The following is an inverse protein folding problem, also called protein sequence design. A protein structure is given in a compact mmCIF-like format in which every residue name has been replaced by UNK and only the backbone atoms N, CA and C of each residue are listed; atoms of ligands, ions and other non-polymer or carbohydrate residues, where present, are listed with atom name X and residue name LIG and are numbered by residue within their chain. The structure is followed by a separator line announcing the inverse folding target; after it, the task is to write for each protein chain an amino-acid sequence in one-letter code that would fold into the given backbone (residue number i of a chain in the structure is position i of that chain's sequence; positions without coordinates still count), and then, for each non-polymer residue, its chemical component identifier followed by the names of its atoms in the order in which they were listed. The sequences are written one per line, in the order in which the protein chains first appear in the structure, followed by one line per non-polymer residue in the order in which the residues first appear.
data_IF_511343526678
#
_entry.id   IF_511343526678
#
_cell.length_a   1.000
_cell.length_b   1.000
_cell.length_c   1.000
_cell.angle_alpha   90.00
_cell.angle_beta   90.00
_cell.angle_gamma   90.00
#
_symmetry.space_group_name_H-M   'P 1'
#
loop_
_entity.id
_entity.type
_entity.pdbx_description
1 polymer ?
#
# COMPACT_ATOMS: atom_id res chain seq x y z
N UNK A 1 -53.17 -44.27 37.19
CA UNK A 1 -51.78 -44.00 36.87
C UNK A 1 -51.78 -43.73 35.76
N UNK A 2 -50.59 -42.56 35.68
CA UNK A 2 -50.11 -41.96 34.12
C UNK A 2 -49.23 -40.87 34.77
N UNK A 3 -48.53 -40.89 34.54
CA UNK A 3 -47.26 -40.08 35.19
C UNK A 3 -46.68 -39.21 34.28
N UNK A 4 -46.91 -37.66 34.17
CA UNK A 4 -46.54 -36.39 33.83
C UNK A 4 -45.15 -36.18 34.03
N UNK A 5 -44.08 -36.73 32.67
CA UNK A 5 -42.63 -36.55 32.77
C UNK A 5 -42.58 -34.85 32.67
N UNK A 6 -42.21 -34.25 33.51
CA UNK A 6 -41.59 -32.85 32.98
C UNK A 6 -40.60 -32.57 32.16
N UNK A 7 -40.95 -31.80 30.90
CA UNK A 7 -40.16 -31.58 29.38
C UNK A 7 -38.46 -30.77 30.20
N UNK A 8 -37.57 -31.63 29.82
CA UNK A 8 -36.35 -31.48 30.25
C UNK A 8 -36.00 -29.62 29.37
N UNK A 9 -35.86 -28.68 30.07
CA UNK A 9 -34.75 -27.27 29.37
C UNK A 9 -33.75 -27.96 28.63
N UNK A 10 -33.42 -28.28 27.23
CA UNK A 10 -32.45 -28.59 26.54
C UNK A 10 -31.48 -27.39 26.74
N UNK A 11 -30.44 -28.30 26.94
CA UNK A 11 -28.82 -27.48 27.13
C UNK A 11 -28.46 -26.51 26.36
N UNK A 12 -28.88 -25.04 27.11
CA UNK A 12 -28.59 -23.71 26.94
C UNK A 12 -27.38 -23.89 26.08
N UNK A 13 -26.98 -23.06 24.60
CA UNK A 13 -26.06 -23.57 24.19
C UNK A 13 -25.30 -22.55 24.63
N UNK A 14 -24.37 -23.05 25.16
CA UNK A 14 -22.81 -22.58 25.67
C UNK A 14 -22.42 -21.18 24.75
N UNK A 15 -22.61 -19.73 24.87
CA UNK A 15 -22.34 -19.07 23.16
C UNK A 15 -20.83 -19.13 23.61
N UNK A 16 -20.18 -20.04 22.31
CA UNK A 16 -18.07 -19.74 22.70
C UNK A 16 -17.98 -18.42 22.57
N UNK A 17 -17.02 -18.20 23.79
CA UNK A 17 -15.99 -17.00 24.19
C UNK A 17 -15.65 -16.16 22.92
N UNK A 18 -16.10 -14.97 23.14
CA UNK A 18 -15.95 -14.19 21.78
C UNK A 18 -14.35 -13.85 21.62
N UNK A 19 -13.64 -13.98 20.95
CA UNK A 19 -12.22 -14.08 20.05
C UNK A 19 -11.75 -12.60 21.11
N UNK A 20 -10.58 -12.78 21.35
CA UNK A 20 -9.58 -11.34 21.95
C UNK A 20 -9.61 -10.64 20.70
N UNK A 21 -9.52 -9.07 21.33
CA UNK A 21 -9.78 -7.87 20.51
C UNK A 21 -8.27 -7.87 19.92
N UNK A 22 -8.20 -7.40 18.46
CA UNK A 22 -6.51 -6.92 17.98
C UNK A 22 -6.79 -6.04 19.12
N UNK A 23 -5.12 -6.06 19.08
CA UNK A 23 -4.38 -4.24 19.54
C UNK A 23 -4.24 -3.43 18.49
N UNK A 24 -4.27 -2.33 18.50
CA UNK A 24 -3.84 -1.23 17.78
C UNK A 24 -1.94 -0.71 17.56
N UNK A 25 -1.59 -1.40 18.84
CA UNK A 25 -0.21 -0.62 19.07
C UNK A 25 1.07 -1.57 17.97
N UNK A 26 0.68 -3.02 17.61
CA UNK A 26 1.56 -2.75 16.15
C UNK A 26 1.68 -2.24 15.55
N UNK A 27 0.73 -1.54 14.99
CA UNK A 27 0.44 -0.94 13.54
C UNK A 27 1.12 0.22 14.18
N UNK A 28 0.56 1.01 14.83
CA UNK A 28 1.29 2.32 15.74
C UNK A 28 3.36 1.92 16.06
N UNK A 29 3.33 1.24 16.42
CA UNK A 29 4.93 0.67 16.20
C UNK A 29 5.41 0.84 15.26
N UNK A 30 4.77 0.21 13.92
CA UNK A 30 5.35 -0.25 12.35
C UNK A 30 5.14 1.05 11.92
N UNK A 31 4.07 2.10 11.74
CA UNK A 31 3.73 2.93 10.70
C UNK A 31 4.08 4.33 11.27
N UNK A 32 3.82 4.22 12.55
CA UNK A 32 4.11 5.46 13.89
C UNK A 32 5.15 6.29 13.70
N UNK A 33 6.36 4.69 14.10
CA UNK A 33 7.68 5.50 14.00
C UNK A 33 8.65 4.77 13.19
N UNK A 34 8.14 5.70 11.87
CA UNK A 34 8.92 5.52 10.57
C UNK A 34 9.69 6.79 10.93
N UNK A 35 10.40 8.05 10.93
CA UNK A 35 11.33 8.80 11.63
C UNK A 35 12.51 7.62 12.03
N UNK A 36 12.20 7.03 13.29
CA UNK A 36 13.23 6.59 14.10
C UNK A 36 13.50 5.27 13.49
N UNK A 37 12.86 4.61 12.39
CA UNK A 37 13.04 3.25 11.81
C UNK A 37 14.21 3.81 10.88
N UNK A 38 13.62 4.63 10.28
CA UNK A 38 14.79 5.49 9.42
C UNK A 38 15.90 5.99 9.38
N UNK A 39 15.81 6.58 10.62
CA UNK A 39 17.31 7.08 11.41
C UNK A 39 18.11 6.23 11.53
N UNK A 40 17.46 4.76 12.42
CA UNK A 40 18.39 3.71 12.49
C UNK A 40 19.06 2.79 11.40
N UNK A 41 18.41 3.21 10.22
CA UNK A 41 18.54 2.51 8.93
C UNK A 41 17.74 1.15 8.64
N UNK A 42 16.68 0.64 9.64
CA UNK A 42 15.97 -0.58 9.95
C UNK A 42 14.61 -0.60 9.37
N UNK A 43 14.06 1.04 8.82
CA UNK A 43 12.79 0.85 8.02
C UNK A 43 12.38 -0.41 7.31
N UNK A 44 13.36 -0.31 6.33
CA UNK A 44 13.23 -2.04 5.56
C UNK A 44 12.73 -3.08 6.23
N UNK A 45 14.06 -3.31 7.35
CA UNK A 45 14.07 -4.94 8.00
C UNK A 45 12.87 -4.74 8.75
N UNK A 46 12.57 -3.78 9.95
CA UNK A 46 11.51 -3.83 10.53
C UNK A 46 10.50 -4.44 9.96
N UNK A 47 10.07 -3.93 8.63
CA UNK A 47 8.77 -4.60 8.30
C UNK A 47 7.94 -5.97 8.01
N UNK A 48 9.21 -6.38 7.41
CA UNK A 48 9.19 -7.97 7.90
C UNK A 48 8.86 -8.79 9.19
N UNK A 49 9.28 -8.08 10.02
CA UNK A 49 9.46 -8.81 11.28
C UNK A 49 8.07 -7.57 12.48
N UNK A 50 7.88 -6.64 11.84
CA UNK A 50 6.43 -5.97 12.45
C UNK A 50 5.24 -7.55 11.79
N UNK A 51 5.23 -7.36 10.62
CA UNK A 51 4.43 -8.50 9.78
C UNK A 51 4.56 -10.06 10.55
N UNK A 52 5.90 -10.61 11.15
CA UNK A 52 5.30 -11.65 11.57
C UNK A 52 4.91 -11.34 13.34
N UNK A 53 4.87 -10.18 13.61
CA UNK A 53 4.23 -9.70 14.84
C UNK A 53 2.86 -9.78 14.93
N UNK A 54 2.68 -9.35 14.04
CA UNK A 54 0.89 -8.63 13.44
C UNK A 54 0.61 -10.36 12.98
N UNK A 55 0.78 -10.86 12.22
CA UNK A 55 0.52 -12.68 11.94
C UNK A 55 0.77 -13.62 13.62
N UNK A 56 1.60 -13.76 14.12
CA UNK A 56 1.71 -14.12 15.38
C UNK A 56 0.12 -13.90 16.44
N UNK A 57 -0.23 -12.13 16.33
CA UNK A 57 -1.58 -12.14 16.97
C UNK A 57 -3.03 -12.73 16.19
N UNK A 58 -2.34 -12.61 15.00
CA UNK A 58 -3.76 -13.46 14.20
C UNK A 58 -3.90 -14.90 14.41
N UNK A 59 -2.67 -15.35 14.63
CA UNK A 59 -2.77 -16.73 14.70
C UNK A 59 -3.50 -17.17 15.82
N UNK A 60 -2.84 -16.45 17.36
CA UNK A 60 -2.82 -16.81 18.64
C UNK A 60 -5.01 -16.38 19.00
N UNK A 61 -5.13 -15.34 17.83
CA UNK A 61 -6.76 -15.17 17.79
C UNK A 61 -7.58 -15.99 17.54
N UNK A 62 -6.68 -16.72 16.30
CA UNK A 62 -7.56 -17.68 15.74
C UNK A 62 -8.53 -17.40 14.75
N UNK A 63 -9.77 -17.21 15.03
CA UNK A 63 -11.02 -17.08 13.92
C UNK A 63 -10.94 -15.81 13.25
N UNK A 64 -10.34 -15.60 12.37
CA UNK A 64 -10.02 -14.64 11.32
C UNK A 64 -10.55 -14.63 10.22
N UNK A 65 -11.67 -14.13 9.74
CA UNK A 65 -12.47 -13.48 8.36
C UNK A 65 -11.36 -12.86 7.43
N UNK A 66 -10.74 -13.49 6.37
CA UNK A 66 -9.47 -13.14 5.45
C UNK A 66 -10.81 -12.07 4.44
N UNK A 67 -10.12 -10.80 3.99
CA UNK A 67 -10.39 -10.21 3.14
C UNK A 67 -10.91 -10.86 2.17
N UNK A 68 -11.96 -10.31 1.29
CA UNK A 68 -12.41 -11.12 -0.21
C UNK A 68 -10.98 -11.22 -1.53
N UNK A 69 -10.55 -11.47 -1.77
CA UNK A 69 -9.79 -11.68 -2.76
C UNK A 69 -8.27 -12.22 -2.41
N UNK A 70 -8.64 -12.86 -0.75
CA UNK A 70 -7.05 -13.28 0.05
C UNK A 70 -6.57 -14.27 -0.84
N UNK A 71 -7.44 -15.33 -1.19
CA UNK A 71 -7.30 -17.08 -2.18
C UNK A 71 -6.14 -16.43 -3.38
N UNK A 72 -6.39 -15.11 -4.22
CA UNK A 72 -5.92 -14.75 -5.64
C UNK A 72 -4.34 -14.06 -5.28
N UNK A 73 -4.36 -13.31 -3.83
CA UNK A 73 -3.12 -13.01 -3.42
C UNK A 73 -2.39 -14.00 -3.08
N UNK A 74 -3.23 -15.27 -1.93
CA UNK A 74 -1.94 -16.51 -1.77
C UNK A 74 -1.42 -17.56 -2.71
N UNK A 75 -2.55 -17.66 -4.05
CA UNK A 75 -1.81 -18.03 -5.14
C UNK A 75 -0.49 -17.26 -5.91
N UNK A 76 -0.37 -16.15 -5.99
CA UNK A 76 0.22 -15.41 -6.09
C UNK A 76 1.44 -15.84 -5.18
N UNK A 77 1.54 -15.52 -3.92
CA UNK A 77 2.79 -15.83 -3.16
C UNK A 77 3.09 -16.72 -3.19
N UNK A 78 2.49 -18.17 -3.61
CA UNK A 78 2.40 -19.67 -3.91
C UNK A 78 3.29 -19.67 -5.05
N UNK A 79 3.17 -18.80 -6.02
CA UNK A 79 3.92 -18.89 -7.54
C UNK A 79 5.31 -18.09 -7.21
N UNK A 80 5.44 -16.75 -6.22
CA UNK A 80 6.80 -16.42 -6.56
C UNK A 80 7.77 -17.14 -4.88
N UNK A 81 6.98 -18.44 -4.36
CA UNK A 81 7.90 -19.26 -3.30
C UNK A 81 8.50 -20.42 -4.31
N UNK A 82 7.77 -20.71 -5.51
CA UNK A 82 8.07 -21.62 -6.53
C UNK A 82 8.93 -20.49 -7.56
N UNK A 83 9.16 -19.79 -7.98
CA UNK A 83 9.96 -19.03 -8.38
C UNK A 83 11.40 -19.30 -8.20
N UNK A 84 11.42 -19.65 -6.53
CA UNK A 84 12.82 -19.23 -5.91
C UNK A 84 13.60 -20.54 -6.23
N UNK A 85 13.03 -21.93 -7.27
CA UNK A 85 13.38 -22.43 -7.91
C UNK A 85 14.24 -22.13 -8.81
N UNK A 86 14.18 -20.51 -9.72
CA UNK A 86 14.76 -20.14 -10.40
C UNK A 86 16.02 -19.52 -10.24
N UNK A 87 16.51 -19.30 -8.99
CA UNK A 87 16.83 -18.29 -8.64
C UNK A 87 18.59 -18.78 -8.92
N UNK A 88 19.55 -17.83 -9.51
CA UNK A 88 21.27 -18.53 -10.08
C UNK A 88 21.97 -18.44 -9.08
N UNK A 89 21.93 -17.67 -8.33
CA UNK A 89 22.82 -17.40 -7.50
C UNK A 89 22.10 -17.33 -6.25
N UNK A 90 23.07 -17.73 -4.92
CA UNK A 90 22.86 -17.85 -3.40
C UNK A 90 22.87 -16.08 -3.02
N UNK A 91 23.25 -15.16 -3.82
CA UNK A 91 23.24 -13.80 -3.36
C UNK A 91 22.10 -13.51 -3.47
N UNK A 92 20.88 -13.69 -4.35
CA UNK A 92 20.08 -13.01 -4.88
C UNK A 92 19.05 -13.61 -3.53
N UNK A 93 19.06 -14.83 -2.67
CA UNK A 93 18.42 -15.13 -1.96
C UNK A 93 17.74 -13.97 -1.02
N UNK A 94 18.94 -13.45 -0.37
CA UNK A 94 18.19 -11.98 0.02
C UNK A 94 17.60 -11.07 -0.27
N UNK A 95 17.43 -10.80 -1.24
CA UNK A 95 16.62 -9.80 -1.92
C UNK A 95 15.65 -10.30 -1.80
N UNK A 96 15.22 -12.17 -2.47
CA UNK A 96 14.47 -12.44 -3.39
C UNK A 96 13.34 -12.92 -1.68
N UNK A 97 14.17 -13.25 -0.57
CA UNK A 97 13.20 -13.58 0.58
C UNK A 97 12.74 -11.96 1.58
N UNK A 98 13.24 -10.81 0.97
CA UNK A 98 13.12 -9.70 1.73
C UNK A 98 11.67 -9.02 0.60
N UNK A 99 11.74 -9.29 -0.20
CA UNK A 99 10.67 -9.05 -1.12
C UNK A 99 9.36 -9.93 -0.99
N UNK A 100 9.76 -11.32 -0.51
CA UNK A 100 8.71 -12.05 -0.61
C UNK A 100 8.31 -11.72 1.63
N UNK A 101 9.24 -11.35 2.12
CA UNK A 101 8.77 -10.36 3.16
C UNK A 101 8.01 -9.45 3.17
N UNK A 102 7.87 -8.69 2.24
CA UNK A 102 6.93 -7.17 2.03
C UNK A 102 5.50 -7.88 1.54
N UNK A 103 5.66 -8.79 0.44
CA UNK A 103 4.62 -9.22 -0.03
C UNK A 103 3.43 -9.88 1.35
N UNK A 104 4.11 -10.83 1.98
CA UNK A 104 3.00 -11.60 3.03
C UNK A 104 3.25 -10.52 4.02
N UNK A 105 4.13 -9.75 4.67
CA UNK A 105 3.44 -8.14 5.35
C UNK A 105 2.09 -7.47 4.96
N UNK A 106 2.17 -7.44 4.03
CA UNK A 106 1.08 -6.72 3.10
C UNK A 106 -0.45 -7.51 3.35
N UNK A 107 -0.04 -8.48 2.86
CA UNK A 107 -1.42 -9.59 3.32
C UNK A 107 -2.02 -9.81 4.76
N UNK A 108 -0.66 -10.18 5.72
CA UNK A 108 -0.99 -10.21 6.78
C UNK A 108 -1.56 -8.62 7.26
N UNK A 109 -1.28 -7.39 7.25
CA UNK A 109 -1.58 -6.17 7.56
C UNK A 109 -3.10 -5.59 7.10
N UNK A 110 -3.07 -5.99 5.43
CA UNK A 110 -4.64 -6.22 4.99
C UNK A 110 -5.31 -6.97 5.52
N UNK A 111 -5.07 -7.97 5.93
CA UNK A 111 -6.03 -8.89 6.85
C UNK A 111 -6.41 -8.24 8.10
N UNK A 112 -5.66 -7.87 8.74
CA UNK A 112 -5.30 -7.50 10.14
C UNK A 112 -5.94 -6.20 11.00
N UNK A 113 -5.92 -5.13 9.63
CA UNK A 113 -6.87 -4.20 9.85
C UNK A 113 -8.13 -4.08 9.17
N UNK A 114 -8.44 -4.88 8.03
CA UNK A 114 -9.70 -5.49 7.82
C UNK A 114 -10.49 -5.95 8.91
N UNK A 115 -9.91 -7.03 9.97
CA UNK A 115 -10.63 -7.27 10.79
C UNK A 115 -10.89 -6.51 12.22
N UNK A 116 -9.06 -5.36 12.41
CA UNK A 116 -9.81 -3.87 13.06
C UNK A 116 -10.91 -3.20 12.75
N UNK A 117 -11.29 -3.03 11.66
CA UNK A 117 -11.70 -2.45 11.48
C UNK A 117 -13.91 -2.91 11.33
N UNK A 118 -13.54 -4.08 10.76
CA UNK A 118 -14.38 -4.54 11.32
C UNK A 118 -15.52 -4.55 12.43
N UNK A 119 -14.86 -4.57 13.93
CA UNK A 119 -14.72 -5.06 14.96
C UNK A 119 -15.13 -3.53 15.91
N UNK A 120 -14.05 -2.67 15.35
CA UNK A 120 -13.74 -1.35 16.02
C UNK A 120 -15.69 -0.82 15.71
N UNK A 121 -16.56 -0.44 16.82
CA UNK A 121 -17.03 0.91 16.62
C UNK A 121 -16.90 2.14 16.27
N UNK A 122 -15.43 2.92 16.51
CA UNK A 122 -15.00 3.42 15.46
C UNK A 122 -14.41 2.91 14.28
N UNK A 123 -14.53 3.42 13.21
CA UNK A 123 -13.97 3.10 12.17
C UNK A 123 -12.36 4.06 12.15
N UNK A 124 -12.65 5.22 12.45
CA UNK A 124 -11.70 5.93 11.99
C UNK A 124 -10.15 5.74 13.49
N UNK A 125 -10.24 4.81 14.26
CA UNK A 125 -9.45 4.57 14.90
C UNK A 125 -8.35 3.36 14.18
N UNK A 126 -8.87 2.78 13.08
CA UNK A 126 -8.67 2.10 12.35
C UNK A 126 -7.39 2.39 11.31
N UNK A 127 -7.87 4.05 10.93
CA UNK A 127 -6.54 4.59 10.21
C UNK A 127 -5.74 5.51 11.35
N UNK A 128 -5.68 5.57 11.88
CA UNK A 128 -4.54 5.85 12.71
C UNK A 128 -3.21 6.32 12.97
N UNK A 129 -2.63 4.48 12.35
CA UNK A 129 -1.44 4.23 12.24
C UNK A 129 -0.96 5.03 10.85
N UNK A 130 -1.54 4.76 10.03
CA UNK A 130 -1.53 5.23 8.38
C UNK A 130 -1.49 7.06 8.88
N UNK A 131 -2.05 7.07 8.98
CA UNK A 131 -1.97 8.93 9.76
C UNK A 131 -0.70 9.16 10.43
N UNK A 132 -0.20 8.70 11.50
CA UNK A 132 1.24 8.54 12.05
C UNK A 132 2.26 8.39 10.70
N UNK A 133 2.07 7.24 9.80
CA UNK A 133 2.94 7.34 8.74
C UNK A 133 2.71 8.60 7.74
N UNK A 134 2.10 8.92 7.66
CA UNK A 134 1.73 10.72 6.54
C UNK A 134 2.37 11.63 7.62
N UNK A 135 2.60 11.73 8.94
CA UNK A 135 3.61 13.04 9.70
C UNK A 135 4.56 12.38 9.60
N UNK A 136 5.44 11.26 9.34
CA UNK A 136 6.68 10.93 9.19
C UNK A 136 7.45 11.31 7.80
N UNK A 137 6.36 10.59 7.02
CA UNK A 137 6.16 11.45 5.18
C UNK A 137 6.25 12.77 5.26
N UNK A 138 5.62 13.25 6.17
CA UNK A 138 5.75 15.22 5.66
C UNK A 138 7.19 15.54 6.21
N UNK A 139 7.30 14.87 7.59
CA UNK A 139 8.47 15.57 8.21
C UNK A 139 9.69 14.83 7.64
N UNK A 140 10.29 14.02 7.07
CA UNK A 140 11.10 13.48 6.07
C UNK A 140 11.24 14.22 4.93
N UNK A 141 10.39 14.42 4.29
CA UNK A 141 10.00 15.26 3.08
C UNK A 141 10.16 16.71 2.95
N UNK A 142 10.09 17.24 4.44
CA UNK A 142 10.88 18.77 4.66
C UNK A 142 12.41 18.50 4.94
N UNK A 143 12.76 17.40 5.54
CA UNK A 143 14.68 17.21 5.69
C UNK A 143 14.92 17.06 4.57
N UNK A 144 14.22 16.43 3.52
CA UNK A 144 14.72 16.61 2.46
C UNK A 144 14.82 18.14 1.33
N UNK A 145 13.89 18.93 1.79
CA UNK A 145 13.97 19.61 1.30
C UNK A 145 14.87 21.00 2.05
N UNK A 146 15.03 21.07 3.34
CA UNK A 146 16.19 21.87 4.08
C UNK A 146 17.63 21.38 4.19
N UNK A 147 17.45 19.80 4.36
CA UNK A 147 19.08 19.68 4.13
C UNK A 147 18.99 18.43 3.61
N UNK A 148 18.87 18.64 1.91
CA UNK A 148 18.82 17.85 0.80
C UNK A 148 20.04 17.04 0.48
N UNK A 149 21.48 17.52 1.34
CA UNK A 149 22.63 16.53 1.33
C UNK A 149 22.77 15.67 2.55
N UNK A 150 21.99 15.82 3.67
CA UNK A 150 21.45 14.90 4.64
C UNK A 150 21.83 13.53 4.44
N UNK A 151 22.82 12.73 4.55
CA UNK A 151 23.39 11.35 4.69
C UNK A 151 24.14 10.74 5.88
N UNK A 152 23.54 9.71 6.61
CA UNK A 152 23.87 9.08 7.30
C UNK A 152 24.09 7.67 7.19
N UNK A 153 25.55 7.21 7.94
CA UNK A 153 25.43 5.91 8.13
C UNK A 153 24.96 5.26 9.07
N UNK A 154 24.39 4.65 9.06
CA UNK A 154 23.16 4.14 10.35
C UNK A 154 24.00 3.03 10.98
N UNK A 155 23.23 2.97 12.30
CA UNK A 155 23.31 1.93 13.15
C UNK A 155 22.93 0.47 12.53
N UNK A 156 22.08 0.19 12.04
CA UNK A 156 22.06 -0.58 10.98
C UNK A 156 22.88 -1.25 9.79
N UNK A 157 23.49 -0.50 9.37
CA UNK A 157 24.63 0.04 8.70
C UNK A 157 26.06 -0.74 9.28
N UNK A 158 26.00 0.06 10.56
CA UNK A 158 27.48 -0.59 11.45
C UNK A 158 27.10 -1.84 11.93
N UNK A 159 26.30 -2.27 12.17
CA UNK A 159 26.22 -3.53 12.92
C UNK A 159 26.33 -4.83 11.60
N UNK A 160 25.96 -4.69 10.50
CA UNK A 160 25.89 -5.67 9.30
C UNK A 160 27.51 -5.98 8.86
N UNK A 161 27.62 -7.24 8.50
CA UNK A 161 28.87 -7.84 8.12
C UNK A 161 28.91 -7.38 7.30
N UNK A 162 30.56 -6.83 7.04
CA UNK A 162 30.98 -5.83 5.56
C UNK A 162 30.68 -6.82 4.01
N UNK A 163 30.53 -8.14 3.86
CA UNK A 163 29.89 -8.78 3.18
C UNK A 163 28.80 -8.94 2.89
N UNK A 164 27.64 -8.23 3.41
CA UNK A 164 26.44 -7.88 3.24
C UNK A 164 25.81 -6.45 3.22
N UNK A 165 26.93 -5.81 3.30
CA UNK A 165 26.91 -4.30 2.69
C UNK A 165 27.41 -3.85 1.69
N UNK A 166 28.33 -4.91 1.48
CA UNK A 166 28.85 -4.55 0.16
C UNK A 166 28.12 -4.56 -0.97
N UNK A 167 26.50 -5.03 -0.93
CA UNK A 167 25.72 -5.38 -1.84
C UNK A 167 24.84 -4.05 -2.12
N UNK A 168 24.96 -3.72 -3.49
CA UNK A 168 23.95 -2.33 -3.84
C UNK A 168 23.08 -2.13 -3.30
N UNK A 169 22.27 -3.33 -3.63
CA UNK A 169 20.84 -3.31 -3.04
C UNK A 169 20.56 -3.39 -0.85
N UNK A 170 21.68 -3.75 -0.67
CA UNK A 170 21.50 -3.81 0.76
C UNK A 170 22.34 -2.62 1.38
N UNK A 171 23.14 -2.28 0.74
CA UNK A 171 23.29 -0.84 1.01
C UNK A 171 22.44 0.22 0.84
N UNK A 172 21.79 0.36 -0.41
CA UNK A 172 20.30 1.24 -0.33
C UNK A 172 19.62 1.42 0.68
N UNK A 173 19.12 0.20 1.19
CA UNK A 173 18.28 -0.13 2.44
C UNK A 173 18.40 0.29 3.98
N UNK A 174 20.31 0.58 3.90
CA UNK A 174 20.32 0.53 5.21
C UNK A 174 21.61 1.79 5.61
N UNK A 175 21.78 2.35 4.12
CA UNK A 175 22.83 4.10 4.08
C UNK A 175 21.11 4.69 3.78
N UNK A 176 21.07 5.95 4.50
CA UNK A 176 20.00 7.25 4.13
C UNK A 176 20.49 7.96 3.81
N UNK A 177 19.97 8.54 3.08
CA UNK A 177 19.62 9.64 2.39
C UNK A 177 18.40 10.58 2.48
N UNK A 178 18.40 11.97 2.62
CA UNK A 178 16.91 12.58 2.67
C UNK A 178 16.39 13.12 1.06
N UNK A 179 17.34 13.55 0.15
CA UNK A 179 17.28 13.13 -1.15
C UNK A 179 17.90 12.64 -2.25
N UNK A 180 17.05 12.04 -3.38
CA UNK A 180 17.73 11.50 -4.23
C UNK A 180 18.26 12.52 -5.62
N UNK A 181 19.23 12.39 -5.58
CA UNK A 181 20.17 13.29 -6.74
C UNK A 181 21.30 12.85 -7.49
N UNK A 182 21.61 12.87 -8.70
CA UNK A 182 22.63 12.22 -9.60
C UNK A 182 23.95 12.99 -9.04
N UNK A 183 25.12 12.03 -8.64
CA UNK A 183 26.34 12.51 -8.71
C UNK A 183 27.11 13.32 -9.53
N UNK A 184 26.88 12.51 -10.29
CA UNK A 184 28.01 12.89 -11.98
C UNK A 184 27.04 14.04 -12.79
N UNK A 185 25.98 14.83 -11.85
CA UNK A 185 25.50 15.90 -12.51
C UNK A 185 26.15 17.45 -11.97
N UNK A 186 26.27 18.11 -13.26
CA UNK A 186 27.58 19.30 -12.83
C UNK A 186 26.44 20.53 -11.78
N UNK A 187 24.92 20.42 -12.45
CA UNK A 187 24.13 20.81 -11.62
C UNK A 187 22.64 19.51 -11.10
N UNK A 188 23.05 18.91 -9.78
CA UNK A 188 22.41 17.96 -9.37
C UNK A 188 20.85 18.60 -8.84
N UNK A 189 19.70 18.28 -8.99
CA UNK A 189 18.56 18.53 -9.01
C UNK A 189 18.17 17.53 -7.74
N UNK A 190 18.32 17.86 -6.12
CA UNK A 190 18.19 17.00 -5.42
C UNK A 190 16.46 17.01 -5.23
N UNK A 191 15.92 15.93 -5.08
CA UNK A 191 14.52 15.30 -4.96
C UNK A 191 14.16 14.91 -3.77
N UNK A 192 13.82 14.98 -2.98
CA UNK A 192 13.37 14.47 -1.77
C UNK A 192 12.61 12.92 -1.61
N UNK A 193 13.41 12.49 -0.96
CA UNK A 193 12.97 10.58 -1.12
C UNK A 193 12.94 9.84 0.47
N UNK A 194 13.47 10.80 2.03
CA UNK A 194 13.21 9.88 2.30
C UNK A 194 11.59 9.73 3.40
N UNK A 195 11.27 8.67 3.71
CA UNK A 195 12.25 7.32 4.36
C UNK A 195 12.41 6.60 3.31
N UNK A 196 12.43 6.65 1.55
CA UNK A 196 13.09 5.23 0.75
C UNK A 196 14.63 6.19 0.27
N UNK A 197 14.89 5.47 -0.43
CA UNK A 197 16.28 5.67 -1.12
C UNK A 197 15.50 5.89 -2.48
N UNK A 198 14.49 5.93 -2.91
CA UNK A 198 14.28 6.31 -3.98
C UNK A 198 13.06 7.33 -3.82
N UNK A 199 13.23 8.75 -4.65
CA UNK A 199 11.80 9.52 -5.21
C UNK A 199 10.47 8.75 -5.17
N UNK A 200 10.86 7.65 -6.11
CA UNK A 200 9.59 7.17 -6.93
C UNK A 200 8.29 5.99 -5.60
N UNK A 201 9.39 5.98 -4.85
CA UNK A 201 8.59 5.48 -3.41
C UNK A 201 8.25 6.17 -2.67
N UNK A 202 8.94 7.57 -2.31
CA UNK A 202 8.02 8.41 -1.64
C UNK A 202 6.35 8.87 -2.20
N UNK A 203 6.78 8.95 -3.43
CA UNK A 203 5.92 10.24 -4.21
C UNK A 203 4.44 8.48 -4.18
N UNK A 204 4.97 7.24 -4.31
CA UNK A 204 4.19 6.25 -4.69
C UNK A 204 3.40 5.84 -2.89
N UNK A 205 4.30 6.43 -1.88
CA UNK A 205 3.70 6.12 -0.53
C UNK A 205 2.44 7.38 -0.41
N UNK A 206 3.26 8.48 -1.10
CA UNK A 206 2.25 10.13 -0.55
C UNK A 206 1.25 9.46 -1.16
N UNK A 207 1.14 9.43 -2.23
CA UNK A 207 -0.49 8.84 -3.96
C UNK A 207 -1.25 8.27 -3.02
N UNK A 208 -0.80 6.85 -2.47
CA UNK A 208 -2.27 6.03 -1.60
C UNK A 208 -2.44 6.42 -0.09
N UNK A 209 -1.13 6.78 0.47
CA UNK A 209 -1.71 7.23 1.92
C UNK A 209 -2.29 8.67 1.84
N UNK A 210 -2.30 9.73 0.76
CA UNK A 210 -3.48 11.23 0.90
C UNK A 210 -5.09 10.79 1.11
N UNK A 211 -5.36 9.68 0.06
CA UNK A 211 -7.15 9.27 0.40
C UNK A 211 -7.30 8.54 1.80
N UNK A 212 -6.53 7.97 2.66
CA UNK A 212 -6.25 7.87 3.55
C UNK A 212 -6.28 8.71 4.96
N UNK A 213 -5.86 9.71 4.75
CA UNK A 213 -5.35 11.02 5.61
C UNK A 213 -6.68 11.50 4.97
N UNK A 214 -7.13 11.93 3.98
CA UNK A 214 -8.48 12.94 3.81
C UNK A 214 -9.98 11.98 4.33
N UNK A 215 -9.50 10.68 4.52
CA UNK A 215 -10.76 9.57 4.76
C UNK A 215 -11.08 9.92 5.82
N UNK A 216 -9.54 9.57 7.14
CA UNK A 216 -9.41 10.00 8.29
C UNK A 216 -10.11 11.28 8.67
N UNK A 217 -9.74 12.73 8.29
CA UNK A 217 -10.46 13.61 7.84
C UNK A 217 -12.05 13.62 8.08
N UNK A 218 -12.65 13.02 7.28
CA UNK A 218 -13.89 13.06 6.97
C UNK A 218 -14.56 12.35 7.73
N UNK A 219 -13.95 11.41 8.57
CA UNK A 219 -14.57 9.92 9.95
C UNK A 219 -14.85 11.21 11.05
N UNK A 220 -13.41 11.56 11.04
CA UNK A 220 -13.39 12.77 12.84
C UNK A 220 -13.34 14.18 12.86
N UNK A 221 -14.74 14.59 13.27
CA UNK A 221 -15.01 15.83 13.21
C UNK A 221 -14.26 17.10 13.61
N UNK A 222 -13.93 16.69 15.05
CA UNK A 222 -13.39 17.09 15.97
C UNK A 222 -11.90 16.51 16.44
N UNK A 223 -10.93 16.93 17.19
CA UNK A 223 -9.77 16.21 17.63
C UNK A 223 -8.63 16.76 16.91
N UNK A 224 -7.45 16.77 18.26
CA UNK A 224 -5.94 17.77 17.51
C UNK A 224 -5.72 16.42 16.41
N UNK A 225 -5.80 15.59 16.55
CA UNK A 225 -5.21 14.69 15.14
C UNK A 225 -5.78 15.26 13.78
N UNK A 226 -7.20 15.24 14.13
CA UNK A 226 -7.54 16.08 12.69
C UNK A 226 -7.43 17.24 12.06
N UNK A 227 -7.04 18.51 13.26
CA UNK A 227 -6.69 19.44 13.20
C UNK A 227 -4.89 19.54 12.57
N UNK A 228 -3.93 18.46 13.44
CA UNK A 228 -3.04 18.16 12.45
C UNK A 228 -2.64 17.78 11.27
N UNK A 229 -3.72 16.82 10.86
CA UNK A 229 -3.77 16.15 9.36
C UNK A 229 -3.99 17.47 8.72
N UNK A 230 -5.21 18.09 8.72
CA UNK A 230 -5.29 19.65 7.75
C UNK A 230 -4.36 20.88 8.19
N UNK A 231 -3.37 20.72 8.28
CA UNK A 231 -2.23 21.39 8.72
C UNK A 231 -1.30 20.90 7.86
N UNK A 232 -1.26 19.48 8.26
CA UNK A 232 0.06 18.80 7.39
C UNK A 232 -0.33 18.82 5.75
N UNK A 233 -1.31 18.73 5.45
CA UNK A 233 -2.10 18.52 3.98
C UNK A 233 -1.51 19.86 2.84
N UNK A 234 -1.47 21.21 3.23
CA UNK A 234 -0.85 21.72 2.65
C UNK A 234 0.93 22.03 2.94
N UNK A 235 1.32 21.78 3.90
CA UNK A 235 2.44 21.75 4.59
C UNK A 235 3.43 20.75 3.40
N UNK A 236 2.57 19.46 3.20
CA UNK A 236 3.51 18.44 2.71
C UNK A 236 3.20 18.52 1.44
N UNK A 237 3.05 19.49 0.26
CA UNK A 237 2.64 19.77 -1.09
C UNK A 237 4.14 20.06 -1.21
N UNK A 238 4.87 21.09 -0.53
CA UNK A 238 6.51 21.24 -1.06
C UNK A 238 6.95 20.84 -1.07
N UNK A 239 8.08 19.30 -0.15
CA UNK A 239 8.30 18.66 -0.77
C UNK A 239 7.77 17.24 -1.60
N UNK A 240 6.61 17.44 -1.81
CA UNK A 240 5.80 16.61 -2.99
C UNK A 240 6.22 16.49 -4.11
N UNK A 241 5.80 18.67 -4.71
CA UNK A 241 6.47 18.82 -5.21
C UNK A 241 7.44 19.11 -5.88
N UNK A 242 8.64 18.89 -5.41
CA UNK A 242 10.31 19.40 -5.66
C UNK A 242 10.35 17.91 -5.78
N UNK A 243 9.71 16.41 -5.53
CA UNK A 243 10.07 14.87 -5.60
C UNK A 243 10.26 15.33 -7.64
N UNK A 244 9.13 16.49 -8.23
CA UNK A 244 9.17 15.98 -9.62
C UNK A 244 8.61 14.79 -10.37
N UNK A 245 8.00 14.13 -9.18
CA UNK A 245 7.53 12.79 -9.66
C UNK A 245 6.26 12.69 -10.83
N UNK A 246 6.19 12.99 -11.85
CA UNK A 246 5.55 12.64 -13.20
C UNK A 246 4.23 11.81 -12.44
N UNK A 247 4.63 10.58 -12.55
CA UNK A 247 3.88 9.29 -12.32
C UNK A 247 2.98 9.44 -10.96
N UNK A 248 3.56 10.06 -10.14
CA UNK A 248 2.88 10.40 -8.69
C UNK A 248 1.85 11.51 -9.29
N UNK A 249 1.71 12.43 -9.86
CA UNK A 249 1.12 13.61 -10.26
C UNK A 249 -0.47 12.71 -11.33
N UNK A 250 0.38 11.87 -12.04
CA UNK A 250 -0.67 11.66 -13.08
C UNK A 250 -1.65 10.08 -12.26
N UNK A 251 -1.20 9.33 -10.94
CA UNK A 251 -1.42 8.26 -10.64
C UNK A 251 -2.69 9.16 -9.83
N UNK A 252 -2.65 10.08 -8.93
CA UNK A 252 -3.31 10.91 -7.94
C UNK A 252 -4.66 11.55 -9.05
N UNK A 253 -3.85 11.92 -9.82
CA UNK A 253 -5.00 12.63 -11.11
C UNK A 253 -6.00 11.71 -11.92
N UNK A 254 -5.41 10.34 -11.73
CA UNK A 254 -6.30 9.67 -11.87
C UNK A 254 -7.54 9.04 -11.36
N UNK A 255 -7.02 9.16 -10.15
CA UNK A 255 -7.71 8.50 -8.49
C UNK A 255 -8.87 9.52 -8.29
N UNK A 256 -8.12 10.36 -8.45
CA UNK A 256 -8.81 11.77 -8.17
C UNK A 256 -10.33 12.16 -9.38
N UNK A 257 -9.69 11.86 -10.55
CA UNK A 257 -10.92 11.70 -11.40
C UNK A 257 -11.65 10.68 -11.33
N UNK A 258 -11.75 9.04 -11.14
CA UNK A 258 -12.17 7.81 -10.66
C UNK A 258 -13.18 9.09 -9.91
N UNK A 259 -12.87 9.07 -8.52
CA UNK A 259 -13.64 9.87 -6.96
C UNK A 259 -14.45 11.12 -7.94
N UNK A 260 -14.10 11.58 -8.75
CA UNK A 260 -14.81 13.10 -9.04
C UNK A 260 -16.47 12.42 -10.38
N UNK A 261 -15.58 11.51 -10.71
CA UNK A 261 -16.86 10.73 -11.75
C UNK A 261 -18.00 9.86 -10.95
N UNK A 262 -17.19 9.27 -9.59
CA UNK A 262 -18.29 8.20 -9.04
C UNK A 262 -19.00 9.68 -7.77
N UNK A 263 -18.61 10.88 -7.46
CA UNK A 263 -19.25 11.65 -6.77
C UNK A 263 -20.43 12.37 -7.42
N UNK A 264 -20.10 12.77 -8.72
CA UNK A 264 -21.20 13.17 -9.38
C UNK A 264 -22.30 12.27 -10.28
N UNK A 265 -21.88 11.09 -10.15
CA UNK A 265 -22.10 9.76 -10.00
C UNK A 265 -23.18 9.44 -8.86
N UNK A 266 -23.01 9.77 -8.33
CA UNK A 266 -23.93 9.29 -6.76
C UNK A 266 -25.05 10.95 -6.27
N UNK A 267 -24.22 11.99 -6.54
CA UNK A 267 -24.55 13.44 -5.84
C UNK A 267 -23.90 13.45 -4.62
N UNK A 268 -22.38 13.03 -4.71
CA UNK A 268 -21.89 13.21 -3.15
C UNK A 268 -21.58 14.47 -3.12
N UNK A 269 -21.85 15.44 -2.65
CA UNK A 269 -21.73 17.05 -2.52
C UNK A 269 -20.17 17.17 -1.90
N UNK A 270 -19.97 16.06 -0.59
CA UNK A 270 -19.13 16.21 0.29
C UNK A 270 -17.90 15.61 -0.87
N UNK A 271 -17.91 14.27 -1.33
CA UNK A 271 -16.57 14.36 -2.20
C UNK A 271 -15.90 14.99 -3.07
N UNK A 272 -17.48 15.57 -3.75
CA UNK A 272 -16.93 16.78 -5.40
C UNK A 272 -16.25 17.97 -4.47
N UNK A 273 -16.90 18.30 -3.05
CA UNK A 273 -16.10 19.59 -2.93
C UNK A 273 -14.70 19.27 -1.90
N UNK A 274 -14.14 18.03 -1.30
CA UNK A 274 -13.14 17.26 -1.36
C UNK A 274 -11.86 16.99 -2.30
N UNK A 275 -12.49 16.88 -3.31
CA UNK A 275 -11.79 16.83 -4.60
C UNK A 275 -11.40 18.44 -4.88
N UNK A 276 -12.45 19.12 -5.39
CA UNK A 276 -12.34 20.75 -5.73
C UNK A 276 -10.96 20.76 -4.96
N UNK A 277 -11.33 20.76 -3.18
CA UNK A 277 -10.52 21.59 -2.52
C UNK A 277 -8.89 21.19 -2.47
N UNK A 278 -8.97 19.62 -2.85
CA UNK A 278 -7.55 19.06 -2.83
C UNK A 278 -6.83 19.63 -4.79
N UNK A 279 -7.75 19.53 -5.23
CA UNK A 279 -7.34 20.26 -7.03
C UNK A 279 -7.00 22.07 -7.01
N UNK A 280 -7.59 22.40 -5.92
CA UNK A 280 -7.28 24.26 -5.88
C UNK A 280 -6.22 24.59 -5.43
N UNK A 281 -5.78 23.68 -4.09
CA UNK A 281 -4.48 23.84 -3.08
C UNK A 281 -3.37 23.07 -3.70
N UNK A 282 -3.69 22.27 -4.32
CA UNK A 282 -2.19 21.82 -5.46
C UNK A 282 -2.43 22.88 -6.71
N UNK A 283 -3.07 23.25 -7.46
CA UNK A 283 -3.04 23.99 -8.34
C UNK A 283 -2.87 25.33 -7.77
N UNK A 284 -2.86 25.95 -6.46
CA UNK A 284 -2.25 26.95 -6.86
C UNK A 284 -0.68 27.07 -5.38
N UNK A 285 -0.04 25.54 -5.19
CA UNK A 285 0.63 25.28 -5.14
C UNK A 285 1.76 25.42 -6.14
N UNK A 286 1.31 24.78 -7.53
CA UNK A 286 2.37 24.62 -8.83
C UNK A 286 2.51 26.23 -9.42
N UNK A 287 1.40 27.25 -8.61
CA UNK A 287 1.38 28.55 -8.91
C UNK A 287 2.47 29.57 -8.49
N UNK A 288 2.96 28.70 -7.11
CA UNK A 288 4.29 29.46 -6.33
C UNK A 288 5.46 28.50 -6.28
N UNK A 289 5.41 27.28 -7.21
CA UNK A 289 6.33 26.29 -7.08
C UNK A 289 7.11 26.16 -8.75
N UNK A 290 7.85 26.46 -9.42
CA UNK A 290 8.00 26.61 -10.74
C UNK A 290 8.01 24.89 -11.10
N UNK A 291 7.43 24.58 -11.04
CA UNK A 291 7.09 23.11 -11.42
C UNK A 291 7.05 22.53 -12.64
N UNK A 292 6.32 23.58 -13.55
CA UNK A 292 6.60 23.37 -15.36
C UNK A 292 7.72 23.66 -15.72
N UNK A 293 8.68 24.58 -15.41
CA UNK A 293 9.98 24.79 -15.53
C UNK A 293 11.20 23.85 -15.23
N UNK A 294 11.00 23.49 -14.16
CA UNK A 294 12.02 22.02 -13.43
C UNK A 294 11.55 21.12 -14.01
N UNK A 295 10.24 20.85 -14.58
CA UNK A 295 10.00 19.63 -15.35
C UNK A 295 10.23 19.37 -17.00
N UNK A 296 10.22 20.52 -17.33
CA UNK A 296 11.00 20.62 -18.79
C UNK A 296 12.71 20.77 -18.91
N UNK A 297 12.95 21.26 -17.57
CA UNK A 297 14.57 21.47 -17.82
C UNK A 297 14.77 19.93 -17.60
N UNK A 298 13.89 19.42 -16.89
CA UNK A 298 14.52 17.45 -16.42
C UNK A 298 13.98 17.04 -17.85
N UNK A 299 13.00 17.36 -18.86
CA UNK A 299 12.70 16.29 -19.66
C UNK A 299 14.29 16.83 -21.24
N UNK A 300 14.42 17.69 -21.26
CA UNK A 300 15.79 18.39 -22.08
C UNK A 300 16.98 17.46 -22.07
N UNK A 301 17.04 17.37 -20.25
CA UNK A 301 18.23 16.87 -20.03
C UNK A 301 18.50 15.72 -19.28
N UNK A 302 17.71 14.69 -19.59
CA UNK A 302 17.01 12.93 -19.75
C UNK A 302 17.00 12.45 -20.64
N UNK A 303 17.85 12.13 -21.32
CA UNK A 303 17.95 10.94 -22.77
C UNK A 303 17.29 9.38 -21.81
N UNK A 304 16.57 9.32 -20.84
CA UNK A 304 16.06 8.17 -20.48
C UNK A 304 15.32 7.31 -21.19
N UNK A 305 14.21 8.28 -22.22
CA UNK A 305 13.22 7.18 -22.58
C UNK A 305 14.02 6.32 -23.49
N UNK A 306 14.49 6.63 -24.54
CA UNK A 306 15.10 5.27 -25.26
C UNK A 306 15.72 3.89 -24.48
N UNK A 307 15.96 4.39 -23.37
CA UNK A 307 17.09 3.54 -22.49
C UNK A 307 15.59 2.45 -21.87
N UNK A 308 14.81 3.35 -21.37
CA UNK A 308 13.69 2.73 -20.69
C UNK A 308 12.88 1.67 -21.84
N UNK A 309 12.68 2.07 -23.08
CA UNK A 309 12.18 1.14 -24.08
C UNK A 309 12.65 -0.05 -23.92
N UNK A 310 13.88 -0.15 -24.36
CA UNK A 310 15.26 -0.81 -24.69
C UNK A 310 14.92 -2.16 -23.41
N UNK A 311 15.10 -1.80 -22.15
CA UNK A 311 14.96 -2.56 -21.25
C UNK A 311 13.46 -3.40 -21.35
N UNK A 312 12.42 -2.43 -21.61
CA UNK A 312 11.22 -3.43 -21.54
C UNK A 312 10.92 -4.27 -22.80
N UNK A 313 11.80 -4.34 -24.02
CA UNK A 313 11.69 -4.92 -24.89
C UNK A 313 12.56 -6.43 -24.82
N UNK A 314 13.50 -6.09 -23.65
CA UNK A 314 14.59 -6.85 -22.77
C UNK A 314 13.52 -7.76 -22.24
N UNK A 315 12.54 -7.52 -21.49
CA UNK A 315 11.83 -8.46 -20.66
C UNK A 315 10.58 -8.75 -21.42
N UNK A 316 10.70 -8.49 -22.28
CA UNK A 316 9.24 -8.88 -23.27
C UNK A 316 9.80 -10.44 -23.83
N UNK A 317 11.35 -10.19 -25.02
CA UNK A 317 12.49 -11.09 -24.98
C UNK A 317 11.91 -12.13 -24.53
N UNK A 318 13.01 -11.89 -23.22
CA UNK A 318 13.10 -13.07 -22.54
C UNK A 318 11.95 -13.91 -21.26
N UNK A 319 10.97 -13.03 -21.42
CA UNK A 319 10.04 -14.05 -21.03
C UNK A 319 9.38 -15.28 -21.48
N UNK A 320 9.79 -14.85 -23.47
CA UNK A 320 9.69 -16.27 -23.73
C UNK A 320 10.30 -17.48 -23.38
N UNK A 321 11.48 -17.37 -22.95
CA UNK A 321 12.32 -18.41 -22.38
C UNK A 321 11.97 -19.30 -21.18
N UNK A 322 11.11 -18.16 -19.99
CA UNK A 322 10.72 -18.76 -19.16
C UNK A 322 9.26 -18.06 -18.79
N UNK A 323 8.23 -18.02 -19.24
CA UNK A 323 6.93 -17.52 -19.24
C UNK A 323 6.31 -18.18 -17.79
N UNK A 324 6.42 -19.08 -16.74
CA UNK A 324 5.84 -19.88 -16.26
C UNK A 324 6.18 -19.33 -14.78
N UNK A 325 7.35 -19.09 -14.57
CA UNK A 325 7.86 -19.27 -13.20
C UNK A 325 9.41 -17.72 -13.35
N UNK A 326 9.41 -17.37 -14.40
CA UNK A 326 10.38 -16.20 -14.53
C UNK A 326 11.71 -16.46 -14.22
N UNK A 327 12.34 -16.10 -14.07
CA UNK A 327 13.90 -15.91 -13.16
C UNK A 327 14.00 -15.79 -12.00
N UNK A 328 12.96 -15.66 -11.04
CA UNK A 328 13.15 -15.94 -9.54
C UNK A 328 13.86 -14.34 -9.19
N UNK A 329 14.37 -13.66 -9.64
CA UNK A 329 14.96 -12.29 -9.28
C UNK A 329 15.34 -11.40 -10.22
N UNK A 330 15.47 -10.21 -10.77
CA UNK A 330 15.82 -9.31 -11.66
C UNK A 330 16.94 -9.52 -11.97
N UNK A 331 18.02 -9.52 -13.33
CA UNK A 331 19.34 -10.09 -13.46
C UNK A 331 19.75 -8.50 -14.21
N UNK A 332 21.22 -8.25 -13.87
CA UNK A 332 21.76 -7.49 -14.23
C UNK A 332 22.22 -8.12 -15.93
N UNK A 333 21.91 -7.16 -16.81
CA UNK A 333 22.57 -7.45 -18.32
C UNK A 333 23.46 -6.76 -18.63
N UNK A 334 24.51 -7.01 -19.20
CA UNK A 334 25.97 -6.37 -19.83
C UNK A 334 25.17 -5.36 -21.34
N UNK A 335 24.27 -4.21 -21.10
CA UNK A 335 23.63 -3.60 -22.02
C UNK A 335 24.69 -2.58 -22.27
N UNK A 336 25.28 -2.53 -23.64
CA UNK A 336 26.28 -1.32 -23.82
C UNK A 336 25.36 0.23 -23.28
N UNK A 337 24.68 0.27 -22.79
CA UNK A 337 24.00 1.58 -22.36
C UNK A 337 23.23 1.62 -20.95
N UNK A 338 23.02 0.83 -20.15
CA UNK A 338 22.36 0.73 -18.67
C UNK A 338 23.02 0.09 -17.84
N UNK A 339 23.52 0.43 -17.19
CA UNK A 339 23.99 -0.82 -15.51
C UNK A 339 23.00 -0.78 -14.45
N UNK A 340 21.75 -0.67 -15.02
CA UNK A 340 20.31 -1.20 -13.88
C UNK A 340 19.82 -2.18 -14.64
N UNK A 341 19.31 -2.87 -13.48
CA UNK A 341 18.82 -4.54 -13.80
C UNK A 341 17.57 -4.88 -14.25
N UNK A 342 17.49 -5.79 -15.17
CA UNK A 342 16.04 -5.51 -15.78
C UNK A 342 14.92 -6.11 -15.34
N UNK A 343 13.87 -5.13 -15.34
CA UNK A 343 12.91 -6.14 -14.43
C UNK A 343 12.37 -4.90 -13.08
N UNK A 344 13.59 -4.22 -13.02
CA UNK A 344 13.12 -3.13 -11.89
C UNK A 344 12.40 -1.40 -12.26
N UNK A 345 12.22 -1.36 -13.26
CA UNK A 345 11.39 -0.04 -14.03
C UNK A 345 9.83 0.04 -13.27
N UNK A 346 9.00 -1.18 -12.99
CA UNK A 346 7.75 -1.42 -12.30
C UNK A 346 7.78 -2.29 -11.61
N UNK A 347 6.33 -2.60 -11.18
CA UNK A 347 6.57 -3.89 -10.42
C UNK A 347 5.67 -4.77 -11.25
N UNK A 348 5.29 -3.91 -12.44
CA UNK A 348 4.52 -4.99 -13.42
C UNK A 348 6.07 -5.87 -13.76
N UNK A 349 6.48 -5.00 -14.23
CA UNK A 349 7.93 -5.74 -14.97
C UNK A 349 8.64 -6.70 -13.88
N UNK A 350 8.98 -5.86 -12.44
CA UNK A 350 9.90 -6.95 -11.67
C UNK A 350 8.61 -8.49 -11.43
N UNK A 351 7.72 -8.13 -11.47
CA UNK A 351 6.67 -9.56 -10.97
C UNK A 351 6.52 -10.53 -12.32
N UNK A 352 6.52 -9.50 -13.66
CA UNK A 352 6.49 -10.82 -15.07
C UNK A 352 8.19 -10.98 -15.16
N UNK A 353 9.32 -9.96 -14.81
CA UNK A 353 10.61 -11.25 -14.84
C UNK A 353 11.12 -11.77 -14.01
N UNK A 354 10.60 -12.14 -12.89
CA UNK A 354 11.26 -12.80 -11.74
C UNK A 354 9.84 -13.72 -11.38
N UNK A 355 8.94 -13.34 -11.52
CA UNK A 355 8.00 -14.93 -11.59
C UNK A 355 6.83 -15.41 -12.05
N UNK A 356 6.99 -14.77 -13.47
CA UNK A 356 6.15 -14.81 -14.67
C UNK A 356 4.90 -14.43 -14.78
N UNK A 357 4.30 -14.70 -16.07
CA UNK A 357 2.93 -14.48 -16.40
C UNK A 357 1.95 -15.05 -15.41
N UNK A 358 1.67 -16.30 -14.94
CA UNK A 358 0.82 -16.23 -13.97
C UNK A 358 1.12 -15.76 -12.51
N UNK A 359 2.12 -15.55 -12.37
CA UNK A 359 1.96 -14.50 -10.64
C UNK A 359 1.41 -12.69 -11.15
N UNK A 360 2.05 -12.34 -12.45
CA UNK A 360 1.77 -11.20 -12.91
C UNK A 360 0.16 -11.02 -13.02
N UNK A 361 -0.54 -11.85 -13.18
CA UNK A 361 -1.81 -12.21 -13.74
C UNK A 361 -2.55 -12.03 -12.14
N UNK A 362 -2.01 -12.98 -11.53
CA UNK A 362 -2.61 -12.71 -9.92
C UNK A 362 -2.66 -11.57 -9.43
N UNK A 363 -1.21 -10.81 -9.02
CA UNK A 363 -1.37 -10.00 -9.03
C UNK A 363 -2.19 -8.63 -9.89
N UNK A 364 -2.56 -8.55 -10.99
CA UNK A 364 -2.76 -7.69 -10.97
C UNK A 364 -4.98 -7.92 -10.92
N UNK A 365 -5.33 -9.08 -10.96
CA UNK A 365 -6.32 -9.68 -10.73
C UNK A 365 -6.44 -9.10 -9.35
N UNK A 366 -5.51 -9.53 -7.93
CA UNK A 366 -6.02 -8.93 -6.70
C UNK A 366 -6.14 -7.72 -6.63
N UNK A 367 -5.88 -6.63 -7.55
CA UNK A 367 -5.70 -5.06 -7.63
C UNK A 367 -6.77 -5.01 -8.33
N UNK A 368 -7.40 -5.43 -9.30
CA UNK A 368 -8.62 -5.18 -9.98
C UNK A 368 -9.81 -5.52 -8.86
N UNK A 369 -9.78 -6.92 -8.62
CA UNK A 369 -11.00 -7.30 -7.58
C UNK A 369 -11.22 -6.37 -6.53
N UNK A 370 -9.80 -6.25 -5.54
CA UNK A 370 -10.21 -5.08 -4.54
C UNK A 370 -10.75 -3.33 -4.87
N UNK A 371 -10.05 -3.43 -6.12
CA UNK A 371 -10.89 -2.00 -6.75
C UNK A 371 -12.38 -1.98 -6.84
N UNK A 372 -12.70 -2.90 -7.28
CA UNK A 372 -14.24 -3.52 -7.92
C UNK A 372 -15.16 -3.23 -6.60
N UNK A 373 -14.31 -4.55 -5.25
CA UNK A 373 -14.58 -4.40 -4.19
C UNK A 373 -15.66 -3.05 -2.88
N UNK A 374 -13.87 -2.38 -3.23
CA UNK A 374 -13.75 -1.32 -2.69
C UNK A 374 -14.68 0.11 -3.12
N UNK A 375 -14.87 -0.36 -4.02
CA UNK A 375 -16.15 0.90 -5.32
C UNK A 375 -17.25 0.85 -4.64
N UNK A 376 -18.08 -0.94 -4.29
CA UNK A 376 -19.09 -0.99 -3.15
C UNK A 376 -19.00 0.64 -1.88
N UNK A 377 -18.44 0.89 -1.55
CA UNK A 377 -18.38 1.94 -0.28
C UNK A 377 -19.08 3.00 -0.92
N UNK A 378 -20.32 3.65 -0.34
CA UNK A 378 -21.04 4.81 -0.38
C UNK A 378 -20.76 5.93 0.36
N UNK A 379 -20.25 5.83 1.70
CA UNK A 379 -19.55 6.88 2.26
C UNK A 379 -18.87 7.73 1.88
N UNK A 380 -18.34 9.33 2.23
CA UNK A 380 -17.56 10.07 1.66
C UNK A 380 -16.03 9.58 2.16
N UNK A 381 -15.18 8.87 2.96
CA UNK A 381 -14.51 8.62 3.62
C UNK A 381 -14.34 7.15 2.84
N UNK A 382 -15.04 6.23 2.74
CA UNK A 382 -15.33 4.93 2.10
C UNK A 382 -14.86 5.32 0.62
N UNK A 383 -15.19 6.05 -0.02
CA UNK A 383 -15.20 6.52 -1.47
C UNK A 383 -13.69 6.62 -1.73
N UNK A 384 -12.99 7.65 -0.88
CA UNK A 384 -11.93 8.34 -0.95
C UNK A 384 -10.90 7.14 -0.82
N UNK A 385 -10.84 6.16 0.55
CA UNK A 385 -10.90 4.79 0.79
C UNK A 385 -10.38 4.09 -1.12
N UNK A 386 -11.77 4.08 -1.45
CA UNK A 386 -11.71 3.01 -2.78
C UNK A 386 -10.76 3.32 -3.65
N UNK A 387 -10.32 4.53 -4.11
CA UNK A 387 -9.54 4.75 -4.95
C UNK A 387 -8.00 4.27 -4.68
N UNK A 388 -7.60 3.85 -3.54
CA UNK A 388 -5.99 3.78 -3.36
C UNK A 388 -6.06 2.38 -4.04
N UNK A 389 -6.48 1.92 -4.60
CA UNK A 389 -5.83 0.53 -5.28
C UNK A 389 -6.37 0.51 -6.76
N UNK A 390 -7.14 1.77 -7.40
CA UNK A 390 -6.98 2.37 -8.54
C UNK A 390 -5.09 2.97 -8.53
N UNK A 391 -5.23 4.10 -7.73
CA UNK A 391 -3.40 4.99 -7.79
C UNK A 391 -2.56 3.97 -7.81
N UNK A 392 -2.83 3.07 -7.21
CA UNK A 392 -1.71 1.91 -7.11
C UNK A 392 -1.40 1.12 -8.74
N UNK A 393 -2.76 0.67 -8.96
CA UNK A 393 -2.99 0.13 -10.61
C UNK A 393 -2.03 0.76 -11.86
N UNK A 394 -2.12 2.19 -11.65
CA UNK A 394 -1.28 3.76 -12.42
C UNK A 394 0.06 3.58 -11.99
N UNK A 395 0.36 2.97 -11.16
CA UNK A 395 1.46 3.17 -10.32
C UNK A 395 2.46 1.85 -11.16
N UNK A 396 2.04 0.55 -10.26
CA UNK A 396 2.48 -0.43 -10.85
C UNK A 396 3.41 -0.58 -12.35
N UNK A 397 2.95 -0.26 -13.71
CA UNK A 397 4.05 -0.09 -14.51
C UNK A 397 5.38 0.54 -14.66
N UNK A 398 5.39 1.72 -13.43
CA UNK A 398 6.06 2.82 -13.29
C UNK A 398 7.01 2.59 -11.91
N UNK A 399 6.65 2.03 -11.17
CA UNK A 399 7.05 2.00 -9.44
C UNK A 399 7.53 0.52 -9.13
N UNK A 400 8.66 0.48 -8.69
CA UNK A 400 8.67 -0.64 -7.91
C UNK A 400 8.06 -0.44 -6.56
N UNK A 401 7.27 -1.68 -5.89
CA UNK A 401 6.29 -1.80 -4.57
C UNK A 401 6.40 -3.15 -4.05
N UNK A 402 7.87 -3.74 -4.62
CA UNK A 402 8.33 -4.86 -3.22
C UNK A 402 8.91 -4.10 -2.57
N UNK A 403 8.37 -3.27 -1.21
CA UNK A 403 9.04 -2.93 -0.65
C UNK A 403 7.95 -2.60 0.52
N UNK A 404 7.99 -1.76 1.16
CA UNK A 404 7.13 -0.78 2.42
C UNK A 404 5.43 -0.68 2.05
N UNK A 405 5.49 0.08 0.92
CA UNK A 405 4.63 1.06 0.12
C UNK A 405 3.46 -0.04 -0.48
N UNK A 406 3.09 -1.21 -0.65
CA UNK A 406 2.79 -2.27 -0.89
C UNK A 406 1.51 -2.58 0.35
N UNK A 407 2.32 -2.37 1.24
CA UNK A 407 1.52 -2.23 2.29
C UNK A 407 0.44 -1.51 2.81
N UNK A 408 0.75 -0.12 2.48
CA UNK A 408 -0.50 0.69 1.95
C UNK A 408 -1.38 0.76 1.67
N UNK A 409 -1.07 0.33 0.16
CA UNK A 409 -2.58 -0.37 -0.58
C UNK A 409 -3.42 -1.40 0.36
N UNK A 410 -2.64 -2.49 0.87
CA UNK A 410 -2.91 -3.61 1.77
C UNK A 410 -4.12 -2.60 2.81
N UNK A 411 -3.54 -1.63 3.62
CA UNK A 411 -3.95 -1.24 4.68
C UNK A 411 -4.81 -0.51 4.34
N UNK A 412 -5.45 0.64 2.69
CA UNK A 412 -5.96 1.19 2.85
C UNK A 412 -7.47 0.45 2.05
N UNK A 413 -7.24 -0.66 1.66
CA UNK A 413 -7.93 -1.74 0.96
C UNK A 413 -8.65 -2.60 1.87
N UNK A 414 -7.98 -2.99 3.04
CA UNK A 414 -8.21 -3.45 4.36
C UNK A 414 -9.80 -2.69 4.99
N UNK A 415 -9.14 -1.36 5.00
CA UNK A 415 -10.04 -0.45 5.69
C UNK A 415 -11.30 0.29 4.92
N UNK A 416 -11.40 0.20 3.61
CA UNK A 416 -12.45 0.19 2.61
C UNK A 416 -13.26 -0.65 2.61
N UNK A 417 -13.16 -1.90 2.78
CA UNK A 417 -13.71 -2.76 2.41
C UNK A 417 -14.61 -3.57 3.47
N UNK A 418 -14.01 -3.08 4.62
CA UNK A 418 -14.78 -3.00 6.21
C UNK A 418 -15.82 -2.15 6.36
N UNK A 419 -15.11 -0.89 5.60
CA UNK A 419 -16.32 0.23 5.62
C UNK A 419 -17.66 0.06 4.82
N UNK A 420 -17.28 -0.40 3.15
CA UNK A 420 -18.03 -1.37 2.64
C UNK A 420 -19.11 -1.85 2.98
N UNK A 421 -18.87 -3.15 3.59
CA UNK A 421 -19.50 -4.01 4.32
C UNK A 421 -20.62 -3.58 5.44
N UNK A 422 -19.89 -2.44 5.86
CA UNK A 422 -20.64 -2.23 7.27
C UNK A 422 -22.25 -1.14 6.74
N UNK A 423 -21.86 -0.16 5.86
CA UNK A 423 -22.82 0.51 4.95
C UNK A 423 -23.98 -0.51 4.04
N UNK A 424 -23.19 -1.58 3.72
CA UNK A 424 -24.17 -2.37 2.98
C UNK A 424 -25.63 -2.95 3.85
N UNK A 425 -25.10 -3.49 5.06
CA UNK A 425 -25.94 -3.49 6.23
C UNK A 425 -26.03 -5.16 6.96
N UNK A 426 -26.52 -5.77 7.39
CA UNK A 426 -26.59 -7.21 7.84
C UNK A 426 -27.62 -7.40 6.06
N UNK A 427 -27.12 -8.33 5.71
CA UNK A 427 -28.16 -9.10 4.70
C UNK A 427 -29.17 -9.83 5.90
N UNK A 428 -30.51 -9.43 5.53
CA UNK A 428 -31.62 -10.02 5.80
C UNK A 428 -31.53 -11.28 5.00
N UNK A 429 -31.71 -12.36 5.95
CA UNK A 429 -31.62 -13.69 5.69
C UNK A 429 -33.11 -13.82 5.14
N UNK A 430 -33.31 -14.05 3.63
CA UNK A 430 -34.25 -14.37 2.50
C UNK A 430 -35.26 -14.44 3.47
N UNK A 431 -36.58 -13.65 3.52
CA UNK A 431 -38.01 -13.65 4.31
C UNK A 431 -37.99 -15.06 3.19
N UNK A 432 -38.58 -16.00 4.67
CA UNK A 432 -39.00 -17.57 4.40
C UNK A 432 -40.59 -17.29 3.53
N UNK A 433 -40.94 -18.20 2.50
CA UNK A 433 -41.85 -17.99 2.30
C UNK A 433 -43.18 -17.73 3.32
N UNK A 434 -43.99 -16.55 3.11
CA UNK A 434 -44.93 -16.82 4.63
C UNK A 434 -45.87 -18.39 4.16
N UNK A 435 -45.53 -18.78 5.32
CA UNK A 435 -46.01 -20.30 5.55
C UNK A 435 -47.85 -19.98 5.41
N UNK A 436 -48.76 -20.44 4.61
CA UNK A 436 -49.79 -20.24 4.97
C UNK A 436 -50.38 -20.86 6.00
N UNK A 437 -50.85 -20.60 6.98
CA UNK A 437 -51.91 -20.70 8.08
C UNK A 437 -52.99 -21.68 7.53
N UNK A 438 -53.03 -22.78 7.27
CA UNK A 438 -54.35 -23.40 6.99
C UNK A 438 -55.29 -22.85 8.17
N UNK A 439 -56.27 -22.51 7.82
CA UNK A 439 -57.52 -22.01 8.73
C UNK A 439 -58.34 -23.53 8.85
N UNK A 440 -58.08 -24.51 9.96
CA UNK A 440 -59.29 -25.01 10.18
C UNK A 440 -59.91 -24.66 10.42
N UNK A 441 -60.99 -24.79 9.56
CA UNK A 441 -62.94 -24.56 9.80
C UNK A 441 -62.81 -26.04 10.43
N UNK A 442 -63.95 -25.49 11.53
CA UNK A 442 -64.15 -26.47 12.64
C UNK A 442 -65.41 -26.31 11.89
N UNK A 443 -66.26 -27.28 11.45
CA UNK A 443 -67.44 -27.84 11.28
C UNK A 443 -67.96 -29.05 11.67
#
# INVERSE_FOLDING_TARGET
MAASEPEGEGPSAVAAPLPPRLPRWPLLIMFGLVPLWWLAGAFYLIWPLCGAVLLALLIVRGRVPLPPATGVWLLFLALVLLSATQLSSPISLLPFGLRLGYYVTALVVGGYVYVYARERADPAAALVPICAFWFGLVLLGWLGVLAPRFALTTPMEMLLPAGLVGHPYVQDLVHISAAEYSELSLNPIYRPAAPFPYTNNYGSAYAMTLPCVVAYTMLRRRGFLRWALLVSLPLSLAPTFLTLNRVMFVSLGVGLGVLGVRAALRGNVRVGASVVGVLVIGGLTALLIPVAELINNRVESSDTNTDRLSLYLEVIRRIGDSPWLGYGAPVSVDTVTAEVPVGTQGQLWMVLFSHGIPALLCFLAWLVIVALRSARARSAPGQWLAVVPVICLVQVPFYGMADPTITIVFFGVGVAMALAEREAGPRRPDRAPPTRLRRTVAG
#
